data_IF_916573354052
#
_entry.id   IF_916573354052
#
_cell.length_a   1.000
_cell.length_b   1.000
_cell.length_c   1.000
_cell.angle_alpha   90.00
_cell.angle_beta   90.00
_cell.angle_gamma   90.00
#
_symmetry.space_group_name_H-M   'P 1'
#
loop_
_entity.id
_entity.type
_entity.pdbx_description
1 polymer ?
#
# COMPACT_ATOMS: atom_id res chain seq x y z
N UNK A 1 -21.02 -9.42 19.28
CA UNK A 1 -20.60 -8.52 19.13
C UNK A 1 -19.41 -9.13 18.30
N UNK A 2 -19.07 -10.08 17.33
CA UNK A 2 -17.72 -10.14 16.62
C UNK A 2 -17.10 -9.42 15.89
N UNK A 3 -15.92 -9.08 16.41
CA UNK A 3 -15.49 -8.21 15.84
C UNK A 3 -14.35 -8.85 15.09
N UNK A 4 -14.03 -8.68 13.83
CA UNK A 4 -13.39 -9.18 12.37
C UNK A 4 -11.87 -8.57 12.34
N UNK A 5 -11.02 -9.02 12.66
CA UNK A 5 -9.53 -9.03 12.39
C UNK A 5 -9.51 -8.08 11.31
N UNK A 6 -8.45 -7.53 11.26
CA UNK A 6 -8.45 -6.21 9.95
C UNK A 6 -8.52 -7.14 8.40
N UNK A 7 -7.97 -8.31 8.66
CA UNK A 7 -7.77 -8.91 7.37
C UNK A 7 -9.22 -9.54 6.82
N UNK A 8 -10.33 -9.69 7.88
CA UNK A 8 -11.26 -9.76 7.83
C UNK A 8 -12.41 -8.66 7.66
N UNK A 9 -11.72 -7.65 7.62
CA UNK A 9 -12.41 -6.25 7.51
C UNK A 9 -12.53 -5.62 6.08
N UNK A 10 -11.37 -6.04 5.49
CA UNK A 10 -10.65 -5.75 4.12
C UNK A 10 -11.77 -6.42 2.93
N UNK A 11 -12.31 -8.27 3.58
CA UNK A 11 -13.80 -8.57 2.99
C UNK A 11 -14.80 -8.32 2.73
N UNK A 12 -15.26 -7.39 3.88
CA UNK A 12 -16.68 -7.13 4.22
C UNK A 12 -16.97 -5.91 3.55
N UNK A 13 -16.47 -4.99 2.59
CA UNK A 13 -17.28 -3.83 2.17
C UNK A 13 -17.65 -4.08 0.61
N UNK A 14 -18.95 -4.60 0.48
CA UNK A 14 -19.82 -4.80 -0.78
C UNK A 14 -20.32 -6.27 -1.14
N UNK A 15 -21.01 -6.66 -0.88
CA UNK A 15 -21.55 -8.06 -0.78
C UNK A 15 -22.82 -7.25 -2.57
N UNK A 16 -22.73 -7.86 -3.24
CA UNK A 16 -23.41 -8.00 -4.07
C UNK A 16 -24.17 -9.43 -4.22
N UNK A 17 -25.67 -9.34 -3.98
CA UNK A 17 -26.27 -10.83 -3.51
C UNK A 17 -26.56 -11.89 -4.54
N UNK A 18 -26.02 -11.43 -6.02
CA UNK A 18 -25.65 -12.01 -6.66
C UNK A 18 -24.49 -13.28 -7.40
N UNK A 19 -24.11 -13.89 -6.68
CA UNK A 19 -23.43 -14.87 -7.03
C UNK A 19 -22.77 -16.16 -5.90
N UNK A 20 -22.85 -16.97 -5.52
CA UNK A 20 -22.83 -18.76 -4.84
C UNK A 20 -21.39 -18.58 -5.71
N UNK A 21 -20.58 -17.96 -5.05
CA UNK A 21 -18.48 -18.19 -5.08
C UNK A 21 -18.02 -18.08 -4.04
N UNK A 22 -16.84 -18.78 -4.07
CA UNK A 22 -15.34 -18.47 -3.51
C UNK A 22 -15.03 -17.34 -3.40
N UNK A 23 -15.16 -16.05 -2.32
CA UNK A 23 -14.66 -14.70 -2.50
C UNK A 23 -13.78 -13.87 -3.06
N UNK A 24 -14.29 -13.46 -4.62
CA UNK A 24 -12.67 -13.22 -5.61
C UNK A 24 -12.00 -12.60 -4.80
N UNK A 25 -10.75 -12.45 -5.10
CA UNK A 25 -9.79 -11.87 -4.11
C UNK A 25 -9.50 -10.53 -4.81
N UNK A 26 -10.17 -9.44 -4.81
CA UNK A 26 -10.00 -8.19 -5.73
C UNK A 26 -8.73 -7.51 -5.54
N UNK A 27 -7.56 -8.22 -4.97
CA UNK A 27 -6.56 -7.73 -5.04
C UNK A 27 -5.47 -7.86 -5.36
N UNK A 28 -4.20 -6.88 -5.72
CA UNK A 28 -3.08 -6.78 -6.89
C UNK A 28 -2.07 -6.64 -5.48
N UNK A 29 -0.38 -7.61 -6.26
CA UNK A 29 0.76 -7.18 -5.72
C UNK A 29 1.23 -6.44 -6.89
N UNK A 30 1.65 -5.38 -6.20
CA UNK A 30 2.77 -4.36 -7.19
C UNK A 30 4.04 -3.89 -6.74
N UNK A 31 4.79 -4.07 -7.69
CA UNK A 31 6.34 -4.26 -7.24
C UNK A 31 6.67 -2.99 -7.68
N UNK A 32 7.42 -1.93 -7.18
CA UNK A 32 7.81 -0.76 -7.61
C UNK A 32 9.15 -0.29 -7.38
N UNK A 33 9.64 0.81 -7.99
CA UNK A 33 11.22 0.95 -8.05
C UNK A 33 12.04 1.40 -6.99
N UNK A 34 11.80 1.27 -5.84
CA UNK A 34 12.73 1.57 -4.44
C UNK A 34 13.47 0.46 -4.04
N UNK A 35 13.83 -0.07 -2.37
CA UNK A 35 14.56 -1.24 -1.88
C UNK A 35 13.88 -1.99 -1.96
N UNK A 36 14.28 -3.40 -2.93
CA UNK A 36 13.47 -4.33 -3.15
C UNK A 36 13.36 -5.31 -1.45
N UNK A 37 12.01 -5.78 -1.54
CA UNK A 37 11.85 -6.73 -0.33
C UNK A 37 12.93 -7.67 -0.10
N UNK A 38 13.46 -8.01 1.06
CA UNK A 38 14.35 -9.27 1.55
C UNK A 38 13.61 -10.56 0.85
N UNK A 39 13.06 -11.16 1.67
CA UNK A 39 11.68 -12.20 1.44
C UNK A 39 10.65 -11.71 0.34
N UNK A 40 10.59 -11.71 -0.69
CA UNK A 40 9.44 -12.04 -1.70
C UNK A 40 8.03 -12.30 -0.66
N UNK A 41 7.18 -11.61 -1.04
CA UNK A 41 5.63 -12.20 -0.93
C UNK A 41 5.16 -13.26 -1.48
N UNK A 42 4.38 -14.28 -0.60
CA UNK A 42 3.71 -15.25 -1.13
C UNK A 42 2.38 -14.79 -2.46
N UNK A 43 2.22 -15.39 -3.83
CA UNK A 43 1.65 -14.90 -4.32
C UNK A 43 -0.02 -15.20 -4.98
N UNK A 44 -0.32 -16.85 -3.60
CA UNK A 44 -1.50 -16.87 -4.09
C UNK A 44 -2.51 -16.52 -3.98
N UNK A 45 -2.50 -15.45 -2.81
CA UNK A 45 -3.76 -14.63 -2.39
C UNK A 45 -3.66 -13.29 -3.18
N UNK A 46 -3.08 -13.20 -4.34
CA UNK A 46 -3.61 -12.24 -5.21
C UNK A 46 -4.50 -12.28 -6.85
N UNK A 47 -5.28 -11.46 -7.09
CA UNK A 47 -6.11 -11.64 -8.20
C UNK A 47 -5.18 -11.14 -9.42
N UNK A 48 -4.23 -10.26 -9.56
CA UNK A 48 -3.65 -9.65 -10.45
C UNK A 48 -2.38 -9.22 -9.76
N UNK A 49 -1.19 -9.64 -10.43
CA UNK A 49 0.53 -9.77 -9.98
C UNK A 49 1.06 -8.67 -11.03
N UNK A 50 1.63 -7.18 -10.60
CA UNK A 50 2.65 -6.62 -11.60
C UNK A 50 3.64 -5.84 -11.12
N UNK A 51 4.47 -5.23 -11.83
CA UNK A 51 5.30 -3.85 -11.17
C UNK A 51 5.77 -3.14 -12.35
N UNK A 52 6.43 -2.40 -12.20
CA UNK A 52 7.25 -1.10 -12.60
C UNK A 52 8.15 -1.77 -13.73
N UNK A 53 8.58 -1.36 -14.35
CA UNK A 53 9.56 -1.58 -15.55
C UNK A 53 11.05 -1.52 -14.89
N UNK A 54 11.54 -0.14 -14.13
CA UNK A 54 12.73 -0.65 -12.58
C UNK A 54 12.74 -1.40 -11.74
N UNK A 55 11.70 -2.07 -11.42
CA UNK A 55 11.25 -2.93 -10.71
C UNK A 55 11.49 -4.31 -10.92
N UNK A 56 10.93 -4.70 -12.46
CA UNK A 56 11.28 -5.60 -13.26
C UNK A 56 12.79 -6.39 -13.14
N UNK A 57 13.95 -5.68 -13.12
CA UNK A 57 14.89 -5.82 -13.11
C UNK A 57 15.46 -6.70 -11.71
N UNK A 58 14.72 -5.79 -10.71
CA UNK A 58 15.33 -6.85 -9.45
C UNK A 58 14.46 -7.88 -8.68
N UNK A 59 13.61 -8.12 -9.41
CA UNK A 59 12.69 -9.37 -9.32
C UNK A 59 13.21 -10.35 -10.18
N UNK A 60 13.82 -10.10 -11.46
CA UNK A 60 14.29 -11.17 -12.15
C UNK A 60 16.01 -11.72 -11.48
N UNK A 61 16.76 -10.78 -11.14
CA UNK A 61 17.93 -10.90 -10.25
C UNK A 61 17.43 -11.92 -8.23
N UNK A 62 16.36 -11.43 -8.55
CA UNK A 62 15.50 -12.40 -6.74
C UNK A 62 14.86 -13.71 -7.84
N UNK A 63 14.88 -14.11 -8.71
CA UNK A 63 14.52 -15.29 -8.95
C UNK A 63 12.56 -15.77 -8.80
N UNK A 64 12.17 -14.04 -9.21
CA UNK A 64 10.69 -13.97 -8.96
C UNK A 64 10.30 -14.87 -10.41
N UNK A 65 8.85 -15.94 -10.21
CA UNK A 65 8.79 -16.24 -11.38
C UNK A 65 7.66 -15.54 -12.06
N UNK A 66 8.55 -14.70 -12.95
CA UNK A 66 8.45 -13.56 -13.73
C UNK A 66 6.91 -14.05 -15.35
N UNK A 67 6.57 -15.06 -14.95
CA UNK A 67 5.59 -15.70 -15.76
C UNK A 67 4.20 -15.58 -14.94
N UNK A 68 4.20 -15.05 -13.76
CA UNK A 68 3.23 -14.60 -12.84
C UNK A 68 2.82 -13.21 -12.91
N UNK A 69 3.54 -12.40 -13.74
CA UNK A 69 3.28 -10.92 -13.57
C UNK A 69 2.36 -10.95 -14.85
N UNK A 70 1.07 -9.96 -14.20
CA UNK A 70 0.24 -9.92 -15.62
C UNK A 70 0.42 -8.67 -16.10
N UNK A 71 1.13 -7.49 -15.62
CA UNK A 71 1.46 -6.74 -16.93
C UNK A 71 3.10 -6.14 -15.87
N UNK A 72 3.44 -4.79 -17.03
CA UNK A 72 4.76 -4.55 -16.25
C UNK A 72 4.68 -3.28 -17.13
N UNK A 73 4.69 -1.72 -16.82
CA UNK A 73 4.58 -0.79 -16.90
C UNK A 73 5.34 0.05 -16.69
N UNK A 74 5.93 0.70 -17.93
CA UNK A 74 6.79 1.81 -18.03
C UNK A 74 7.29 2.70 -19.22
N UNK A 75 8.36 3.45 -19.18
CA UNK A 75 8.52 3.76 -20.65
C UNK A 75 9.53 2.95 -21.21
N UNK A 76 10.13 1.92 -20.58
CA UNK A 76 11.04 1.14 -20.93
C UNK A 76 12.28 1.64 -21.49
N UNK A 77 12.61 2.80 -20.76
CA UNK A 77 14.25 3.55 -22.04
C UNK A 77 15.14 2.54 -21.01
N UNK A 78 15.23 1.71 -19.80
CA UNK A 78 16.12 1.44 -19.37
C UNK A 78 16.15 -0.35 -19.85
N UNK A 79 15.10 -0.57 -20.39
CA UNK A 79 15.35 -2.19 -20.94
C UNK A 79 16.45 -2.27 -22.19
N UNK A 80 17.69 -2.85 -22.13
CA UNK A 80 18.43 -3.61 -23.03
C UNK A 80 18.29 -5.04 -23.22
N UNK A 81 18.15 -5.59 -24.24
CA UNK A 81 18.35 -6.79 -24.25
C UNK A 81 16.48 -8.16 -24.81
N UNK A 82 16.94 -9.05 -24.94
CA UNK A 82 16.36 -9.71 -25.18
C UNK A 82 14.73 -9.99 -24.47
N UNK A 83 14.78 -9.21 -23.38
CA UNK A 83 13.61 -9.09 -22.04
C UNK A 83 11.97 -8.97 -23.01
N UNK A 84 12.18 -8.00 -23.72
CA UNK A 84 10.98 -7.58 -24.65
C UNK A 84 10.41 -8.92 -25.18
N UNK A 85 11.26 -9.20 -25.96
CA UNK A 85 10.44 -10.37 -26.84
C UNK A 85 9.95 -11.85 -26.10
N UNK A 86 10.53 -11.80 -25.16
CA UNK A 86 9.86 -13.24 -24.32
C UNK A 86 8.86 -12.80 -23.09
N UNK A 87 8.47 -11.11 -22.92
CA UNK A 87 7.53 -10.57 -22.26
C UNK A 87 6.46 -9.79 -22.84
N UNK A 88 6.81 -9.89 -23.88
CA UNK A 88 6.38 -8.43 -24.95
C UNK A 88 4.91 -8.27 -24.68
N UNK A 89 4.18 -9.45 -24.37
CA UNK A 89 2.44 -9.29 -24.17
C UNK A 89 2.16 -8.58 -22.79
N UNK A 90 2.94 -8.52 -22.17
CA UNK A 90 2.45 -8.50 -20.57
C UNK A 90 3.55 -6.16 -20.79
N UNK A 91 4.39 -6.24 -21.39
CA UNK A 91 4.65 -5.19 -21.57
C UNK A 91 3.52 -3.72 -21.40
N UNK A 92 3.32 -2.56 -20.84
CA UNK A 92 2.37 -1.68 -20.84
C UNK A 92 2.81 -0.02 -21.29
N UNK A 93 2.83 0.34 -22.42
CA UNK A 93 3.80 1.04 -22.72
C UNK A 93 3.14 2.46 -22.17
N UNK A 94 3.51 3.38 -21.25
CA UNK A 94 3.43 4.05 -20.61
C UNK A 94 4.37 5.78 -20.45
N UNK A 95 4.15 6.42 -21.76
CA UNK A 95 4.85 7.25 -21.64
C UNK A 95 4.86 8.96 -20.88
N UNK A 96 3.52 8.75 -20.44
CA UNK A 96 3.29 9.83 -19.67
C UNK A 96 4.28 10.67 -18.67
N UNK A 97 5.16 11.73 -18.88
CA UNK A 97 5.92 12.04 -17.76
C UNK A 97 5.35 12.83 -16.69
N UNK A 98 4.31 13.44 -16.80
CA UNK A 98 3.52 14.21 -15.72
C UNK A 98 3.15 13.02 -14.73
N UNK A 99 3.33 11.48 -14.27
CA UNK A 99 3.06 10.73 -13.69
C UNK A 99 3.80 9.78 -13.49
N UNK A 100 4.47 9.60 -12.34
CA UNK A 100 5.04 8.23 -11.49
C UNK A 100 4.99 7.25 -12.28
N UNK A 101 5.74 5.90 -12.90
CA UNK A 101 5.32 4.70 -13.17
C UNK A 101 4.28 3.92 -12.10
N UNK A 102 4.91 4.00 -10.58
CA UNK A 102 3.63 3.81 -9.71
C UNK A 102 2.39 4.11 -9.63
N UNK A 103 2.01 5.83 -10.19
CA UNK A 103 1.07 6.61 -10.40
C UNK A 103 0.22 5.83 -11.91
N UNK A 104 0.51 5.44 -13.15
CA UNK A 104 0.27 4.69 -14.04
C UNK A 104 -0.30 3.22 -13.81
N UNK A 105 0.60 3.07 -12.75
CA UNK A 105 0.48 1.34 -12.45
C UNK A 105 -0.99 1.12 -11.80
N UNK A 106 -1.11 2.09 -10.45
CA UNK A 106 -2.27 2.36 -9.93
C UNK A 106 -3.22 2.75 -11.02
N UNK A 107 -3.53 3.21 -12.31
CA UNK A 107 -4.54 3.83 -13.24
C UNK A 107 -4.92 2.27 -13.78
N UNK A 108 -3.47 1.70 -14.25
CA UNK A 108 -4.44 0.26 -14.54
C UNK A 108 -4.65 -0.75 -13.76
N UNK A 109 -4.15 -0.93 -12.36
CA UNK A 109 -4.93 -1.80 -11.75
C UNK A 109 -6.44 -1.08 -11.40
N UNK A 110 -6.80 -0.06 -11.07
CA UNK A 110 -8.23 0.29 -11.13
C UNK A 110 -9.13 0.25 -12.24
N UNK A 111 -8.55 0.60 -13.33
CA UNK A 111 -9.45 0.37 -14.68
C UNK A 111 -9.37 -1.48 -14.58
N UNK A 112 -9.03 -2.11 -14.39
CA UNK A 112 -8.79 -3.56 -14.30
C UNK A 112 -9.64 -4.22 -12.97
N UNK A 113 -10.52 -3.28 -12.40
CA UNK A 113 -11.44 -3.43 -11.36
C UNK A 113 -10.77 -3.71 -10.00
N UNK A 114 -9.93 -3.74 -10.08
CA UNK A 114 -8.77 -4.45 -8.30
C UNK A 114 -9.62 -3.24 -7.66
N UNK A 115 -9.80 -3.35 -6.26
CA UNK A 115 -10.61 -2.65 -4.99
C UNK A 115 -8.52 -2.56 -4.14
N UNK A 116 -7.85 -3.29 -3.69
CA UNK A 116 -7.09 -3.03 -2.76
C UNK A 116 -5.71 -3.43 -3.72
N UNK A 117 -4.35 -2.81 -2.93
CA UNK A 117 -3.30 -3.19 -3.66
C UNK A 117 -1.99 -3.25 -2.54
N UNK A 118 -1.01 -4.56 -2.64
CA UNK A 118 0.31 -4.74 -2.11
C UNK A 118 1.06 -3.91 -2.22
N UNK A 119 1.39 -3.17 -2.34
CA UNK A 119 2.94 -2.72 -2.66
C UNK A 119 4.16 -2.98 -1.80
N UNK A 120 5.08 -3.29 -2.52
CA UNK A 120 6.70 -3.61 -2.29
C UNK A 120 7.78 -2.56 -3.10
N UNK A 121 8.86 -2.43 -2.26
CA UNK A 121 9.46 -1.00 -3.07
C UNK A 121 9.17 0.67 -2.87
N UNK A 122 8.39 0.32 -2.41
CA UNK A 122 7.55 1.89 -2.41
C UNK A 122 8.61 2.95 -1.29
N UNK A 123 9.37 2.27 -0.52
CA UNK A 123 10.41 2.85 0.15
C UNK A 123 11.79 2.53 0.19
N UNK A 124 12.65 3.29 0.46
CA UNK A 124 13.84 3.43 0.22
C UNK A 124 14.67 3.83 -1.37
N UNK A 125 15.51 3.89 -1.22
CA UNK A 125 16.68 4.30 -2.66
C UNK A 125 16.40 6.30 -2.18
N UNK A 126 15.89 6.67 -3.79
CA UNK A 126 15.95 7.73 -3.62
C UNK A 126 14.18 8.44 -3.03
N UNK A 127 14.53 9.50 -2.13
CA UNK A 127 13.89 9.68 -1.53
C UNK A 127 12.16 10.95 -1.79
N UNK A 128 12.67 11.71 -3.06
CA UNK A 128 11.80 11.97 -3.68
C UNK A 128 10.70 10.94 -4.62
N UNK A 129 11.44 9.93 -5.04
CA UNK A 129 10.32 9.23 -4.91
C UNK A 129 9.66 8.44 -4.07
N UNK A 130 9.62 8.23 -3.11
CA UNK A 130 8.99 7.81 -1.84
C UNK A 130 7.89 8.98 -1.37
N UNK A 131 8.30 10.04 -2.25
CA UNK A 131 6.76 11.32 -0.95
C UNK A 131 5.84 10.90 -2.82
N UNK A 132 6.63 10.98 -4.30
CA UNK A 132 6.15 10.77 -4.97
C UNK A 132 4.81 9.85 -4.93
N UNK A 133 5.40 8.24 -4.01
CA UNK A 133 4.60 7.22 -4.26
C UNK A 133 3.42 7.76 -2.74
N UNK A 134 3.71 8.05 -1.90
CA UNK A 134 3.06 8.84 -0.55
C UNK A 134 1.33 9.72 -1.46
N UNK A 135 2.32 10.67 -2.67
CA UNK A 135 1.61 11.34 -3.45
C UNK A 135 0.68 10.49 -4.38
N UNK A 136 0.65 9.76 -5.12
CA UNK A 136 -0.10 8.57 -5.48
C UNK A 136 -0.77 8.35 -4.87
N UNK A 137 -0.68 7.53 -3.61
CA UNK A 137 -1.18 6.98 -2.67
C UNK A 137 -2.43 7.98 -2.09
N UNK A 138 -2.18 9.29 -1.91
CA UNK A 138 -3.18 10.04 -1.62
C UNK A 138 -4.17 9.78 -2.68
N UNK A 139 -3.82 10.62 -3.69
CA UNK A 139 -4.36 10.69 -5.14
C UNK A 139 -5.96 9.76 -5.00
N UNK A 140 -5.16 8.56 -5.09
CA UNK A 140 -5.85 7.07 -5.00
C UNK A 140 -6.65 6.67 -4.00
N UNK A 141 -6.47 7.05 -2.81
CA UNK A 141 -6.80 6.52 -1.45
C UNK A 141 -8.74 6.30 -1.66
N UNK A 142 -9.02 6.74 -2.15
CA UNK A 142 -11.06 7.14 -2.02
C UNK A 142 -11.26 5.57 -2.68
N UNK A 143 -10.11 5.30 -4.05
CA UNK A 143 -10.97 4.33 -5.10
C UNK A 143 -10.41 3.10 -4.60
N UNK A 144 -8.80 2.83 -4.12
CA UNK A 144 -7.81 1.63 -3.86
C UNK A 144 -7.66 1.78 -2.35
N UNK A 145 -7.45 0.38 -1.94
CA UNK A 145 -6.62 0.61 -0.68
C UNK A 145 -5.46 0.18 -0.66
N UNK A 146 -4.22 1.03 -0.49
CA UNK A 146 -3.04 0.43 -0.74
C UNK A 146 -2.24 0.80 1.04
N UNK A 147 -1.49 -0.55 0.51
CA UNK A 147 -0.56 -0.81 1.53
C UNK A 147 0.34 -1.08 1.06
N UNK A 148 1.21 -0.07 1.82
CA UNK A 148 3.14 -0.26 1.51
C UNK A 148 3.53 -1.01 2.00
N UNK A 149 4.47 -2.40 2.21
CA UNK A 149 5.29 -3.05 2.96
C UNK A 149 6.74 -2.87 2.60
N UNK A 150 7.75 -2.03 3.91
CA UNK A 150 9.16 -2.00 4.11
C UNK A 150 10.02 -3.44 4.97
N UNK A 151 10.69 -3.17 5.06
CA UNK A 151 11.74 -3.80 6.31
C UNK A 151 10.84 -3.55 7.12
N UNK A 152 10.78 -2.27 7.88
CA UNK A 152 10.33 -1.93 9.48
C UNK A 152 8.78 -2.24 9.48
N UNK A 153 8.25 -1.38 8.40
CA UNK A 153 6.47 -1.15 8.62
C UNK A 153 5.72 -1.70 7.36
N UNK A 154 4.31 -1.66 7.90
CA UNK A 154 2.89 -1.66 7.04
C UNK A 154 2.93 -0.49 7.25
N UNK A 155 2.63 0.37 6.10
CA UNK A 155 1.93 1.66 5.95
C UNK A 155 1.06 2.09 4.85
N UNK A 156 -0.15 2.88 5.56
CA UNK A 156 -1.00 3.35 4.36
C UNK A 156 -1.76 4.36 4.81
N UNK A 157 -2.47 4.91 3.93
CA UNK A 157 -3.66 6.32 4.41
C UNK A 157 -4.71 5.39 5.20
N UNK A 158 -4.94 5.64 6.18
CA UNK A 158 -6.34 5.23 7.50
C UNK A 158 -7.12 5.73 7.13
N UNK A 159 -8.46 4.81 6.98
CA UNK A 159 -9.59 4.97 6.88
C UNK A 159 -10.09 6.19 8.64
N UNK A 160 -10.99 6.88 8.46
CA UNK A 160 -11.27 7.94 9.15
C UNK A 160 -11.90 7.00 11.05
N UNK A 161 -11.96 5.45 10.92
CA UNK A 161 -11.98 4.95 12.08
C UNK A 161 -11.17 3.66 11.58
N UNK A 162 -10.03 3.41 12.16
CA UNK A 162 -9.04 2.53 12.11
C UNK A 162 -9.15 1.40 13.57
N UNK A 163 -9.28 0.35 13.06
CA UNK A 163 -8.87 -0.88 14.51
C UNK A 163 -7.75 -1.48 14.05
N UNK A 164 -6.66 -2.03 14.88
CA UNK A 164 -5.80 -2.85 14.83
C UNK A 164 -5.52 -3.97 15.94
N UNK A 165 -5.66 -4.76 15.19
CA UNK A 165 -5.61 -6.02 16.29
C UNK A 165 -4.45 -7.15 16.70
N UNK A 166 -3.66 -7.37 17.74
CA UNK A 166 -2.78 -8.34 17.41
C UNK A 166 -1.06 -7.15 17.89
N UNK A 167 -1.41 -6.11 18.00
CA UNK A 167 -0.08 -4.97 17.55
C UNK A 167 0.47 -4.62 19.11
N UNK A 168 0.16 -5.63 20.20
CA UNK A 168 0.89 -4.77 21.53
C UNK A 168 2.54 -5.21 21.35
N UNK A 169 2.69 -4.18 22.23
CA UNK A 169 4.71 -3.99 21.73
C UNK A 169 4.94 -3.72 20.69
N UNK A 170 3.92 -3.38 19.34
CA UNK A 170 4.52 -2.95 18.07
C UNK A 170 4.57 -1.32 18.49
N UNK A 171 5.60 -0.52 17.67
CA UNK A 171 5.44 0.74 17.28
C UNK A 171 4.48 0.81 16.32
N UNK A 172 3.92 1.96 16.49
CA UNK A 172 2.52 2.98 15.83
C UNK A 172 3.01 4.28 15.52
N UNK A 173 3.16 4.18 14.30
CA UNK A 173 3.55 6.23 14.09
C UNK A 173 2.17 6.30 13.23
N UNK A 174 1.72 7.80 13.69
CA UNK A 174 0.46 9.06 12.78
C UNK A 174 1.43 9.79 12.58
N UNK A 175 1.40 10.22 11.16
CA UNK A 175 1.62 10.64 10.40
C UNK A 175 0.65 11.98 9.76
N UNK A 176 0.00 13.05 10.03
CA UNK A 176 -0.98 14.15 8.93
C UNK A 176 -0.63 14.00 7.78
N UNK A 177 -1.42 14.35 6.93
CA UNK A 177 -1.15 14.84 5.67
C UNK A 177 -2.18 15.55 5.50
N UNK A 178 -1.91 16.93 4.99
CA UNK A 178 -0.87 17.52 5.79
C UNK A 178 -1.03 18.19 7.27
N UNK A 179 -2.51 18.05 7.38
CA UNK A 179 -3.25 18.23 9.06
C UNK A 179 -4.36 17.29 9.39
N UNK A 180 -4.21 16.72 10.42
CA UNK A 180 -5.48 15.59 11.12
C UNK A 180 -5.77 16.12 12.32
N UNK A 181 -7.38 16.40 12.14
CA UNK A 181 -7.91 16.89 13.26
C UNK A 181 -9.01 15.66 13.86
N UNK A 182 -9.37 16.13 14.96
CA UNK A 182 -10.12 15.38 15.74
C UNK A 182 -9.79 13.84 16.25
N UNK A 183 -8.40 13.42 16.26
CA UNK A 183 -7.79 12.35 16.27
C UNK A 183 -7.83 12.33 17.92
N UNK A 184 -8.73 10.87 18.25
CA UNK A 184 -8.69 10.37 19.73
C UNK A 184 -8.15 8.73 18.95
N UNK A 185 -7.49 8.51 19.82
CA UNK A 185 -6.88 7.09 20.39
C UNK A 185 -6.83 6.23 21.90
N UNK A 186 -6.85 5.00 21.15
CA UNK A 186 -7.13 3.89 22.29
C UNK A 186 -5.92 3.09 22.08
N UNK A 187 -5.67 2.20 23.41
CA UNK A 187 -4.39 0.74 23.03
C UNK A 187 -3.21 1.80 22.82
N UNK A 188 -2.83 3.26 23.11
CA UNK A 188 -1.41 3.10 22.68
C UNK A 188 -1.11 4.09 24.02
N UNK A 189 0.90 4.31 24.51
CA UNK A 189 1.21 4.83 25.30
C UNK A 189 0.76 6.18 25.48
N UNK A 190 0.85 6.68 24.81
CA UNK A 190 0.76 8.25 24.52
C UNK A 190 -0.95 8.72 23.34
N UNK A 191 -1.93 8.26 24.32
CA UNK A 191 -3.40 8.53 23.64
C UNK A 191 -3.75 9.67 23.63
N UNK A 192 -3.94 10.10 22.07
CA UNK A 192 -4.54 11.43 21.60
C UNK A 192 -6.11 11.35 22.12
N UNK A 193 -6.73 12.52 22.39
CA UNK A 193 -7.85 12.99 22.71
C UNK A 193 -8.25 14.28 22.36
N UNK A 194 -9.03 13.77 21.45
CA UNK A 194 -9.75 15.04 20.34
C UNK A 194 -8.51 16.31 19.92
N UNK A 195 -7.06 15.48 19.84
CA UNK A 195 -6.24 16.79 19.43
C UNK A 195 -5.85 16.68 17.93
N UNK A 196 -5.25 17.23 17.30
CA UNK A 196 -4.74 17.66 16.09
C UNK A 196 -3.19 17.32 15.53
N UNK A 197 -2.59 16.49 14.95
CA UNK A 197 -1.32 16.43 14.06
C UNK A 197 -1.11 17.22 12.98
N UNK A 198 -0.36 17.79 12.58
CA UNK A 198 0.12 19.09 11.88
C UNK A 198 1.77 18.75 11.35
N UNK A 199 1.80 18.98 10.03
CA UNK A 199 3.30 18.51 9.60
C UNK A 199 4.24 19.39 9.88
N UNK A 200 3.89 20.99 10.30
CA UNK A 200 4.42 22.34 10.65
C UNK A 200 4.75 22.66 12.17
N UNK A 201 3.88 21.85 12.93
CA UNK A 201 4.00 21.66 14.39
C UNK A 201 4.21 19.65 15.09
N UNK A 202 3.48 18.98 14.86
CA UNK A 202 3.79 17.99 16.21
C UNK A 202 2.96 16.86 14.98
N UNK A 203 3.18 15.69 14.66
CA UNK A 203 3.35 14.18 14.45
C UNK A 203 3.23 13.55 15.57
N UNK A 204 3.01 12.37 15.20
CA UNK A 204 2.78 11.32 16.21
C UNK A 204 3.51 10.48 15.98
N UNK A 205 4.96 10.42 15.69
CA UNK A 205 5.81 9.32 14.98
C UNK A 205 6.28 8.46 16.49
N UNK A 206 6.14 7.33 16.24
CA UNK A 206 7.05 6.13 17.69
C UNK A 206 6.29 6.36 18.39
N UNK A 207 4.27 5.96 18.50
CA UNK A 207 4.06 5.39 19.87
C UNK A 207 4.05 4.13 20.07
N UNK A 208 3.72 3.61 21.20
CA UNK A 208 3.60 2.05 21.37
C UNK A 208 2.42 1.45 21.51
N UNK A 209 2.08 0.53 21.12
CA UNK A 209 1.27 -0.39 21.54
C UNK A 209 1.17 -0.59 22.57
N UNK A 210 0.32 -0.28 23.83
CA UNK A 210 0.56 -1.01 24.97
C UNK A 210 -1.00 -2.30 25.58
N UNK A 211 -1.99 -2.26 24.53
CA UNK A 211 -3.00 -2.91 24.33
C UNK A 211 -2.85 -4.52 23.17
N UNK A 212 -3.31 -5.05 23.25
CA UNK A 212 -3.59 -6.08 21.95
C UNK A 212 -4.24 -5.32 20.79
N UNK A 213 -5.35 -4.32 21.03
CA UNK A 213 -5.81 -3.60 20.48
C UNK A 213 -5.65 -2.23 20.35
N UNK A 214 -5.31 -1.41 19.00
CA UNK A 214 -5.37 -0.23 18.89
C UNK A 214 -6.46 -0.05 18.37
N UNK A 215 -7.41 1.48 18.61
CA UNK A 215 -8.13 2.27 17.60
C UNK A 215 -8.05 3.60 17.60
N UNK A 216 -7.79 3.66 16.29
CA UNK A 216 -7.85 5.48 16.25
C UNK A 216 -8.66 5.38 15.47
N UNK A 217 -9.44 7.26 15.65
CA UNK A 217 -10.05 7.73 15.61
C UNK A 217 -10.22 9.40 14.74
N UNK A 218 -10.54 9.83 13.50
CA UNK A 218 -10.29 10.89 13.49
C UNK A 218 -11.07 11.90 12.13
N UNK A 219 -11.83 13.10 12.25
CA UNK A 219 -12.97 14.00 12.16
C UNK A 219 -12.35 13.67 10.59
N UNK A 220 -11.39 15.08 10.54
CA UNK A 220 -11.07 15.56 9.24
C UNK A 220 -9.46 15.49 9.04
N UNK A 221 -9.14 15.65 7.56
CA UNK A 221 -7.41 15.78 6.93
C UNK A 221 -7.43 14.15 7.09
N UNK A 222 -6.72 14.10 6.42
CA UNK A 222 -5.65 12.66 6.39
C UNK A 222 -4.60 12.05 7.19
N UNK A 223 -4.93 10.57 7.32
CA UNK A 223 -3.93 10.76 8.17
C UNK A 223 -2.60 9.05 7.39
N UNK A 224 -1.69 9.44 7.69
CA UNK A 224 -0.88 7.88 7.39
C UNK A 224 -0.49 7.31 8.90
N UNK A 225 -0.68 5.68 8.62
CA UNK A 225 -0.32 4.96 9.82
C UNK A 225 0.62 4.16 9.48
N UNK A 226 1.77 4.48 10.29
CA UNK A 226 3.03 3.37 9.97
C UNK A 226 2.95 2.15 11.08
N UNK A 227 2.66 0.73 11.14
CA UNK A 227 2.44 -0.15 11.79
C UNK A 227 3.95 -0.99 11.70
N UNK A 228 4.83 -1.51 12.83
CA UNK A 228 5.92 -1.83 12.74
C UNK A 228 5.53 -3.45 12.69
N UNK A 229 6.49 -3.93 11.55
CA UNK A 229 6.10 -5.71 11.35
C UNK A 229 6.27 -6.51 12.81
#
# INVERSE_FOLDING_TARGET
>A
ITFLCWRDICRKSIMNPKNTGIPMIDKALLFINGVPPKNLPETEDYAMIACSDGAFHYLKEKNFPLDKLDFISGDFDSHLGNDEAIYHDRFIFTPDQDKTDFHKSLEIIQERGITAVDVYGGSGGEMDHFLGNLTAAFLFKNHLEITFYDEFSTYFFAPKTLVLENVKGKIISLYPFPLTENITTKGLNWPLNNESLDISKRIGTRNLASEETVVIHYGKGDLVVFVEI
#
